data_IF_839878957557
#
_entry.id   IF_839878957557
#
_cell.length_a   1.000
_cell.length_b   1.000
_cell.length_c   1.000
_cell.angle_alpha   90.00
_cell.angle_beta   90.00
_cell.angle_gamma   90.00
#
_symmetry.space_group_name_H-M   'P 1'
#
loop_
_entity.id
_entity.type
_entity.pdbx_description
1 polymer ?
#
# COMPACT_ATOMS: atom_id res chain seq x y z
N UNK A 1 -6.46 22.88 -20.36
CA UNK A 1 -6.08 21.99 -19.22
C UNK A 1 -5.33 22.32 -18.27
N UNK A 2 -6.21 22.25 -17.08
CA UNK A 2 -5.74 22.83 -15.81
C UNK A 2 -4.39 22.18 -15.00
N UNK A 3 -3.60 22.66 -15.05
CA UNK A 3 -2.48 22.25 -14.26
C UNK A 3 -2.86 22.33 -12.87
N UNK A 4 -2.75 21.00 -12.19
CA UNK A 4 -2.44 21.50 -10.35
C UNK A 4 -1.26 21.67 -9.80
N UNK A 5 -1.35 23.08 -8.84
CA UNK A 5 -0.17 23.01 -8.26
C UNK A 5 -0.06 22.52 -6.75
N UNK A 6 0.61 21.32 -7.06
CA UNK A 6 0.63 20.66 -5.35
C UNK A 6 2.49 20.45 -5.39
N UNK A 7 2.75 20.42 -3.78
CA UNK A 7 4.08 20.53 -3.57
C UNK A 7 4.61 19.38 -3.76
N UNK A 8 5.59 18.95 -3.70
CA UNK A 8 6.04 17.62 -3.44
C UNK A 8 6.22 16.66 -2.64
N UNK A 9 5.84 17.07 -1.60
CA UNK A 9 5.41 16.64 -0.20
C UNK A 9 3.82 16.78 0.13
N UNK A 10 2.94 16.79 -0.40
CA UNK A 10 1.63 16.45 -1.00
C UNK A 10 1.21 15.77 -2.30
N UNK A 11 2.35 15.44 -3.08
CA UNK A 11 1.65 14.86 -4.11
C UNK A 11 1.07 13.36 -3.63
N UNK A 12 1.85 12.87 -2.82
CA UNK A 12 1.54 11.07 -1.94
C UNK A 12 0.21 11.21 -1.54
N UNK A 13 0.03 11.84 -1.08
CA UNK A 13 -1.22 12.32 -0.29
C UNK A 13 -2.47 12.77 -1.06
N UNK A 14 -2.04 13.36 -2.28
CA UNK A 14 -3.11 13.69 -3.64
C UNK A 14 -3.29 12.40 -4.02
N UNK A 15 -2.32 11.47 -4.40
CA UNK A 15 -2.98 10.32 -4.99
C UNK A 15 -3.18 9.09 -4.52
N UNK A 16 -3.02 9.17 -2.35
CA UNK A 16 -4.04 8.35 -2.28
C UNK A 16 -5.45 8.84 -2.22
N UNK A 17 -5.33 9.94 -1.96
CA UNK A 17 -6.86 10.65 -2.17
C UNK A 17 -7.50 10.33 -3.51
N UNK A 18 -7.16 10.52 -4.14
CA UNK A 18 -7.25 10.22 -5.73
C UNK A 18 -8.05 8.57 -5.70
N UNK A 19 -6.94 8.11 -5.90
CA UNK A 19 -7.00 6.16 -5.31
C UNK A 19 -8.12 5.67 -4.61
N UNK A 20 -8.30 6.41 -3.49
CA UNK A 20 -9.49 5.93 -2.75
C UNK A 20 -10.94 6.24 -2.76
N UNK A 21 -10.96 7.49 -3.80
CA UNK A 21 -12.09 8.10 -4.48
C UNK A 21 -12.21 6.89 -5.22
N UNK A 22 -11.49 6.76 -6.35
CA UNK A 22 -12.02 5.81 -7.84
C UNK A 22 -12.28 4.69 -7.30
N UNK A 23 -11.27 4.03 -6.32
CA UNK A 23 -11.78 2.69 -5.71
C UNK A 23 -13.36 2.63 -5.14
N UNK A 24 -13.91 3.71 -4.41
CA UNK A 24 -15.47 4.05 -4.25
C UNK A 24 -15.21 2.65 -3.23
N UNK A 25 -16.71 2.02 -3.37
CA UNK A 25 -17.13 1.22 -1.65
C UNK A 25 -15.98 -0.13 -1.97
N UNK A 26 -15.76 -0.45 -1.02
CA UNK A 26 -15.42 -1.61 -0.61
C UNK A 26 -15.18 -2.09 0.63
N UNK A 27 -15.23 -3.40 0.86
CA UNK A 27 -15.42 -4.35 2.00
C UNK A 27 -14.13 -4.24 2.95
N UNK A 28 -12.80 -3.93 2.77
CA UNK A 28 -11.85 -3.61 3.49
C UNK A 28 -11.74 -2.95 5.09
N UNK A 29 -11.11 -3.39 6.04
CA UNK A 29 -10.93 -2.45 7.54
C UNK A 29 -10.04 -1.76 7.15
N UNK A 30 -9.79 -1.06 7.80
CA UNK A 30 -8.58 0.23 7.41
C UNK A 30 -7.58 -0.34 7.01
N UNK A 31 -6.60 -1.52 8.05
CA UNK A 31 -5.61 -1.62 7.91
C UNK A 31 -5.44 -2.61 6.49
N UNK A 32 -6.32 -3.38 6.07
CA UNK A 32 -6.28 -4.17 5.22
C UNK A 32 -6.22 -3.20 3.80
N UNK A 33 -6.93 -1.88 3.88
CA UNK A 33 -7.19 -0.77 3.07
C UNK A 33 -6.19 -0.16 2.32
N UNK A 34 -5.32 0.39 3.74
CA UNK A 34 -4.08 1.01 3.66
C UNK A 34 -3.05 0.15 2.79
N UNK A 35 -3.00 -1.33 3.11
CA UNK A 35 -2.39 -2.02 2.04
C UNK A 35 -2.79 -2.03 0.61
N UNK A 36 -3.54 -2.53 0.57
CA UNK A 36 -4.57 -2.25 -0.97
C UNK A 36 -3.82 -1.08 -1.78
N UNK A 37 -4.13 0.20 -0.57
CA UNK A 37 -3.88 1.95 -1.65
C UNK A 37 -2.35 1.63 -2.11
N UNK A 38 -1.88 1.26 -0.78
CA UNK A 38 -0.48 1.17 -1.19
C UNK A 38 0.17 0.62 -2.55
N UNK A 39 -0.40 -0.95 -2.90
CA UNK A 39 -0.01 -1.58 -3.96
C UNK A 39 -1.04 -0.63 -5.02
N UNK A 40 -1.43 -0.33 -5.10
CA UNK A 40 -2.15 0.47 -6.08
C UNK A 40 -1.48 1.89 -6.67
N UNK A 41 -0.93 2.31 -5.74
CA UNK A 41 0.16 3.73 -5.56
C UNK A 41 0.94 3.19 -6.41
N UNK A 42 1.32 2.08 -6.21
CA UNK A 42 3.09 1.25 -6.54
C UNK A 42 2.77 1.05 -8.59
N UNK A 43 1.71 0.69 -8.46
CA UNK A 43 1.27 -0.23 -9.93
C UNK A 43 0.19 0.75 -10.97
N UNK A 44 -0.39 1.40 -10.14
CA UNK A 44 -1.47 2.12 -11.09
C UNK A 44 -2.70 1.22 -11.23
N UNK A 45 -2.56 -0.27 -10.57
CA UNK A 45 -4.19 -0.85 -10.92
C UNK A 45 -4.41 -1.34 -10.04
N UNK A 46 -6.01 -0.89 -10.48
CA UNK A 46 -7.47 -0.81 -9.51
C UNK A 46 -7.36 -3.00 -9.03
N UNK A 47 -7.38 -3.55 -10.10
CA UNK A 47 -6.99 -4.86 -9.86
C UNK A 47 -6.97 -6.05 -9.24
N UNK A 48 -5.79 -5.33 -8.07
CA UNK A 48 -5.38 -5.62 -7.42
C UNK A 48 -6.70 -5.45 -5.64
N UNK A 49 -7.53 -4.47 -5.86
CA UNK A 49 -8.70 -4.34 -4.65
C UNK A 49 -9.09 -5.98 -5.34
N UNK A 50 -9.50 -6.53 -6.17
CA UNK A 50 -10.00 -7.99 -6.30
C UNK A 50 -8.94 -8.95 -6.07
N UNK A 51 -8.07 -8.96 -6.35
CA UNK A 51 -6.89 -10.13 -6.37
C UNK A 51 -6.68 -10.18 -5.25
N UNK A 52 -6.12 -8.99 -4.10
CA UNK A 52 -5.44 -9.57 -3.39
C UNK A 52 -6.12 -10.26 -1.78
N UNK A 53 -5.58 -11.59 -1.33
CA UNK A 53 -6.10 -12.11 -0.54
C UNK A 53 -5.38 -12.25 0.90
N UNK A 54 -5.88 -11.91 1.52
CA UNK A 54 -5.73 -11.25 3.24
C UNK A 54 -6.09 -13.23 4.13
N UNK A 55 -4.90 -13.37 4.83
CA UNK A 55 -5.11 -14.66 5.64
C UNK A 55 -6.14 -13.67 7.41
N UNK A 56 -6.94 -14.04 7.80
CA UNK A 56 -7.49 -13.55 9.03
C UNK A 56 -6.63 -12.72 9.67
N UNK A 57 -5.42 -13.34 9.90
CA UNK A 57 -4.23 -12.40 10.93
C UNK A 57 -2.68 -12.29 10.43
N UNK A 58 -3.21 -11.69 8.63
CA UNK A 58 -2.04 -11.68 8.22
C UNK A 58 -1.12 -10.59 8.27
N UNK A 59 -2.10 -8.98 8.62
CA UNK A 59 -1.50 -8.10 9.03
C UNK A 59 -0.86 -7.71 10.44
N UNK A 60 -1.74 -8.51 11.55
CA UNK A 60 -1.01 -8.03 12.74
C UNK A 60 -0.18 -8.99 13.11
N UNK A 61 0.12 -10.50 12.28
CA UNK A 61 1.01 -11.20 12.03
C UNK A 61 2.63 -11.05 11.89
N UNK A 62 2.47 -9.37 10.51
CA UNK A 62 3.61 -8.94 9.97
C UNK A 62 3.73 -7.91 10.65
N UNK A 63 3.01 -6.92 11.30
CA UNK A 63 2.98 -5.76 12.00
C UNK A 63 4.00 -6.31 13.29
N UNK A 64 3.31 -7.37 14.36
CA UNK A 64 3.99 -7.96 15.72
C UNK A 64 5.75 -8.47 15.14
N UNK A 65 5.80 -8.95 13.64
CA UNK A 65 6.88 -9.89 13.50
C UNK A 65 8.06 -8.38 12.96
N UNK A 66 7.90 -7.31 12.32
CA UNK A 66 8.86 -6.58 12.30
C UNK A 66 8.83 -5.29 13.45
N UNK A 67 7.94 -5.27 14.54
CA UNK A 67 8.31 -4.63 16.04
C UNK A 67 9.24 -5.24 16.51
N UNK A 68 8.84 -6.87 16.44
CA UNK A 68 10.16 -8.14 17.26
C UNK A 68 11.17 -7.91 16.88
N UNK A 69 11.69 -7.09 15.32
CA UNK A 69 13.06 -6.95 15.16
C UNK A 69 13.54 -8.74 14.26
N UNK A 70 12.41 -9.36 13.85
CA UNK A 70 12.56 -10.69 12.86
C UNK A 70 13.35 -9.87 11.86
N UNK A 71 13.81 -11.07 11.32
CA UNK A 71 14.26 -10.68 9.76
C UNK A 71 13.38 -10.69 8.44
N UNK A 72 13.61 -10.41 7.46
CA UNK A 72 13.07 -10.08 6.55
C UNK A 72 13.96 -10.78 5.40
N UNK A 73 13.61 -12.31 4.94
CA UNK A 73 13.96 -13.03 3.91
C UNK A 73 13.14 -12.25 2.05
N UNK A 74 13.89 -11.52 1.28
CA UNK A 74 13.92 -11.62 0.10
C UNK A 74 13.92 -12.69 -0.47
N UNK A 75 13.57 -13.00 -1.57
CA UNK A 75 14.10 -13.75 -2.82
C UNK A 75 14.87 -13.11 -3.65
N UNK A 76 14.76 -12.07 -4.17
CA UNK A 76 15.37 -11.32 -4.84
C UNK A 76 15.85 -9.57 -4.87
N UNK A 77 16.70 -9.16 -4.72
CA UNK A 77 17.58 -8.29 -4.41
C UNK A 77 16.49 -6.40 -4.54
N UNK A 78 16.15 -6.54 -5.31
CA UNK A 78 15.41 -5.46 -5.92
C UNK A 78 14.23 -5.25 -4.59
N UNK A 79 13.74 -6.15 -3.99
CA UNK A 79 12.94 -6.48 -2.77
C UNK A 79 13.83 -5.81 -1.88
N UNK A 80 14.82 -6.57 -0.87
CA UNK A 80 15.56 -5.83 -0.34
C UNK A 80 15.89 -4.21 -0.69
N UNK A 81 16.87 -3.96 -1.78
CA UNK A 81 16.36 -2.63 -1.93
C UNK A 81 15.74 -1.87 -1.91
N UNK A 82 14.30 -1.95 -2.36
CA UNK A 82 13.50 -1.17 -1.71
C UNK A 82 12.95 -0.55 -0.46
N UNK A 83 13.40 -1.80 0.25
CA UNK A 83 12.63 -1.59 1.98
C UNK A 83 13.84 -0.55 2.55
N UNK A 84 12.83 0.37 2.43
CA UNK A 84 13.57 1.91 3.41
C UNK A 84 14.34 1.45 4.59
N UNK A 85 15.07 2.44 5.24
CA UNK A 85 16.13 1.31 6.21
C UNK A 85 15.52 2.69 7.85
#
# INVERSE_FOLDING_TARGET
MNIQKISPSDIEKESFRIIAKELGNHQFDDRTLAVVLRVIHATADFSFAENLHFSPDAIEAGIRALRAGKNILCDVTMVQAGISK
#
